data_IF_244810535132
#
_entry.id   IF_244810535132
#
_cell.length_a   1.000
_cell.length_b   1.000
_cell.length_c   1.000
_cell.angle_alpha   90.00
_cell.angle_beta   90.00
_cell.angle_gamma   90.00
#
_symmetry.space_group_name_H-M   'P 1'
#
loop_
_entity.id
_entity.type
_entity.pdbx_description
1 polymer ?
#
# COMPACT_ATOMS: atom_id res chain seq x y z
N UNK A 1 -23.17 -4.48 10.46
CA UNK A 1 -23.81 -5.93 9.57
C UNK A 1 -24.68 -6.61 10.28
N UNK A 2 -25.91 -6.75 9.71
CA UNK A 2 -26.44 -8.40 10.36
C UNK A 2 -26.88 -9.02 9.68
N UNK A 3 -25.96 -9.96 9.66
CA UNK A 3 -26.04 -11.35 8.55
C UNK A 3 -26.94 -12.18 8.41
N UNK A 4 -27.45 -12.15 9.98
CA UNK A 4 -28.76 -13.49 10.00
C UNK A 4 -30.06 -12.62 9.07
N UNK A 5 -30.32 -11.37 9.62
CA UNK A 5 -31.45 -10.58 8.91
C UNK A 5 -31.33 -9.67 7.48
N UNK A 6 -30.23 -10.05 6.87
CA UNK A 6 -29.43 -9.48 5.70
C UNK A 6 -29.73 -8.12 5.68
N UNK A 7 -29.57 -7.63 6.39
CA UNK A 7 -29.72 -5.76 6.56
C UNK A 7 -28.03 -5.46 6.62
N UNK A 8 -28.31 -3.65 6.22
CA UNK A 8 -27.05 -3.09 6.36
C UNK A 8 -27.51 -1.96 7.20
N UNK A 9 -26.97 -1.26 8.20
CA UNK A 9 -27.28 0.03 8.76
C UNK A 9 -26.27 0.81 7.94
N UNK A 10 -27.07 2.39 7.76
CA UNK A 10 -26.42 3.41 6.73
C UNK A 10 -25.73 4.51 8.40
N UNK A 11 -25.23 5.46 8.04
CA UNK A 11 -24.91 6.01 8.86
C UNK A 11 -25.79 7.62 9.75
N UNK A 12 -26.94 7.17 8.30
CA UNK A 12 -28.23 8.20 8.77
C UNK A 12 -28.69 7.32 9.82
N UNK A 13 -28.92 5.99 10.34
CA UNK A 13 -29.55 5.24 10.99
C UNK A 13 -30.38 4.61 9.61
N UNK A 14 -30.89 4.78 8.91
CA UNK A 14 -31.28 3.84 7.87
C UNK A 14 -30.54 2.57 7.24
N UNK A 15 -31.97 1.67 7.10
CA UNK A 15 -31.69 0.47 6.67
C UNK A 15 -31.77 -0.31 5.33
N UNK A 16 -30.76 -0.99 4.56
CA UNK A 16 -31.22 -1.37 3.99
C UNK A 16 -31.09 -2.95 3.80
N UNK A 17 -32.09 -3.88 3.20
CA UNK A 17 -31.77 -5.42 3.16
C UNK A 17 -31.22 -5.68 1.68
N UNK A 18 -30.31 -6.94 1.88
CA UNK A 18 -29.53 -7.46 0.56
C UNK A 18 -30.31 -8.93 0.30
N UNK A 19 -29.91 -9.40 -0.92
CA UNK A 19 -30.24 -10.73 -1.43
C UNK A 19 -28.14 -11.50 -1.00
N UNK A 20 -27.09 -10.48 -1.81
CA UNK A 20 -26.09 -11.05 -1.48
C UNK A 20 -25.33 -9.62 -0.89
N UNK A 21 -23.70 -9.61 -0.17
CA UNK A 21 -23.55 -8.53 0.30
C UNK A 21 -22.25 -8.91 -0.45
N UNK A 22 -21.48 -7.45 -1.87
CA UNK A 22 -19.79 -7.66 -2.07
C UNK A 22 -19.60 -6.44 -0.84
N UNK A 23 -18.68 -6.89 -0.09
CA UNK A 23 -18.05 -5.83 0.70
C UNK A 23 -16.23 -5.68 0.15
N UNK A 24 -16.29 -4.36 -0.51
CA UNK A 24 -15.40 -3.41 -1.04
C UNK A 24 -15.08 -2.67 -0.49
N UNK A 25 -14.52 -2.32 0.62
CA UNK A 25 -14.43 -1.05 1.41
C UNK A 25 -12.87 -0.58 1.45
N UNK A 26 -11.61 -1.50 0.87
CA UNK A 26 -10.59 -1.51 0.98
C UNK A 26 -10.02 -1.72 2.43
N UNK A 27 -9.08 -0.19 2.48
CA UNK A 27 -8.65 0.40 3.82
C UNK A 27 -8.40 1.70 4.11
N UNK A 28 -8.03 2.18 5.29
CA UNK A 28 -7.72 3.36 5.62
C UNK A 28 -6.61 3.45 5.69
N UNK A 29 -5.73 4.27 5.26
CA UNK A 29 -4.48 4.97 5.65
C UNK A 29 -4.08 4.99 7.53
N UNK A 30 -3.10 3.97 7.59
CA UNK A 30 -2.10 3.70 8.81
C UNK A 30 -1.64 4.86 9.49
N UNK A 31 -2.66 5.31 10.37
CA UNK A 31 -1.97 6.68 11.05
C UNK A 31 -0.82 6.55 12.03
N UNK A 32 0.07 7.10 12.57
CA UNK A 32 0.56 7.50 13.54
C UNK A 32 0.03 7.40 14.98
N UNK A 33 0.92 6.26 15.52
CA UNK A 33 0.34 6.17 17.15
C UNK A 33 1.25 7.01 17.92
N UNK A 34 1.93 8.40 17.47
CA UNK A 34 2.74 9.63 18.32
C UNK A 34 1.83 10.51 18.38
N UNK A 35 2.18 11.54 19.27
CA UNK A 35 1.82 12.57 19.49
C UNK A 35 2.02 13.47 18.48
N UNK A 36 1.11 14.45 17.74
CA UNK A 36 0.93 15.56 16.99
C UNK A 36 0.83 14.71 15.28
N UNK A 37 0.16 14.04 15.87
CA UNK A 37 -0.01 13.26 14.34
C UNK A 37 -1.45 13.14 13.61
N UNK A 38 -2.05 14.34 15.00
CA UNK A 38 -3.56 14.86 14.18
C UNK A 38 -3.35 16.37 13.76
N UNK A 39 -1.54 16.83 13.97
CA UNK A 39 -1.92 18.50 13.89
C UNK A 39 -2.27 18.84 12.04
N UNK A 40 -2.57 19.86 11.73
CA UNK A 40 -2.77 20.33 10.10
C UNK A 40 -1.31 20.00 9.53
N UNK A 41 -1.53 19.77 7.86
CA UNK A 41 -0.29 19.32 7.15
C UNK A 41 0.13 18.28 7.45
N UNK A 42 -0.21 17.18 8.26
CA UNK A 42 -0.14 16.26 8.41
C UNK A 42 -1.24 14.79 7.53
N UNK A 43 -0.69 14.61 6.13
CA UNK A 43 -1.76 14.07 5.08
C UNK A 43 -1.08 12.52 4.88
N UNK A 44 -2.44 11.89 4.37
CA UNK A 44 -2.01 10.37 3.84
C UNK A 44 -2.38 10.95 2.28
N UNK A 45 -2.23 9.99 1.45
CA UNK A 45 -2.27 9.85 -0.03
C UNK A 45 -3.37 8.41 -0.43
N UNK A 46 -4.51 8.77 0.01
CA UNK A 46 -5.17 7.64 -0.40
C UNK A 46 -6.65 7.83 -1.05
N UNK A 47 -7.39 9.29 -0.72
CA UNK A 47 -8.43 9.73 -1.68
C UNK A 47 -7.84 10.69 -2.57
N UNK A 48 -8.84 11.74 -3.27
CA UNK A 48 -8.67 12.60 -4.20
C UNK A 48 -8.80 13.91 -3.27
N UNK A 49 -9.16 13.84 -2.37
CA UNK A 49 -9.20 14.75 -1.58
C UNK A 49 -7.89 15.41 -0.54
N UNK A 50 -7.17 14.10 -0.14
CA UNK A 50 -5.96 13.95 0.62
C UNK A 50 -5.10 14.81 -0.60
N UNK A 51 -4.84 14.16 -1.54
CA UNK A 51 -4.22 15.06 -2.39
C UNK A 51 -4.25 16.31 -2.81
N UNK A 52 -5.62 16.88 -2.78
CA UNK A 52 -6.41 18.55 -3.27
C UNK A 52 -6.31 19.11 -2.51
N UNK A 53 -5.74 18.66 -1.08
CA UNK A 53 -5.59 19.41 0.51
C UNK A 53 -4.14 19.33 0.24
N UNK A 54 -3.41 18.76 0.06
CA UNK A 54 -1.84 18.97 0.16
C UNK A 54 -1.41 19.66 -0.93
N UNK A 55 -2.23 19.48 -2.43
CA UNK A 55 -1.28 20.37 -3.53
C UNK A 55 -2.24 22.08 -2.85
N UNK A 56 -2.81 22.47 -2.05
CA UNK A 56 -3.63 23.64 -1.97
C UNK A 56 -2.26 24.04 -0.79
N UNK A 57 -1.78 23.25 -0.27
CA UNK A 57 -0.78 23.77 0.76
C UNK A 57 0.07 23.97 0.28
N UNK A 58 1.18 23.18 -1.04
CA UNK A 58 2.09 23.76 -1.84
C UNK A 58 2.24 24.97 -2.67
N UNK A 59 0.87 24.95 -3.21
CA UNK A 59 0.22 26.48 -4.41
C UNK A 59 0.72 27.45 -2.84
N UNK A 60 0.06 27.55 -1.71
CA UNK A 60 0.12 28.28 -0.56
C UNK A 60 1.60 28.50 0.25
N UNK A 61 2.72 27.99 -0.32
CA UNK A 61 4.08 28.05 -0.16
C UNK A 61 4.46 26.86 0.76
N UNK A 62 3.82 25.59 1.38
CA UNK A 62 4.67 24.48 1.51
C UNK A 62 5.91 24.15 0.40
N UNK A 63 7.14 24.06 0.89
CA UNK A 63 8.11 23.65 0.22
C UNK A 63 8.79 22.44 0.96
N UNK A 64 8.86 22.46 2.03
CA UNK A 64 9.80 21.51 2.82
C UNK A 64 8.68 19.89 3.40
N UNK A 65 9.13 19.17 2.71
CA UNK A 65 7.95 17.97 3.32
C UNK A 65 8.39 16.87 3.32
N UNK A 66 8.30 16.03 4.56
CA UNK A 66 9.03 14.63 5.35
C UNK A 66 7.83 13.90 4.56
N UNK A 67 7.80 12.40 4.25
CA UNK A 67 7.56 11.53 3.80
C UNK A 67 8.32 10.19 4.64
N UNK A 68 7.16 9.30 5.48
CA UNK A 68 7.46 8.87 6.57
C UNK A 68 6.51 7.48 5.67
N UNK A 69 7.61 6.36 5.50
CA UNK A 69 7.60 5.03 5.11
C UNK A 69 8.29 4.99 3.53
N UNK A 70 8.83 4.37 2.97
CA UNK A 70 9.44 3.63 2.44
C UNK A 70 8.88 2.61 1.12
N UNK A 71 7.69 2.49 1.33
CA UNK A 71 6.83 1.93 0.49
C UNK A 71 6.96 2.49 -1.19
N UNK A 72 6.16 1.55 -2.13
CA UNK A 72 6.06 2.30 -3.29
C UNK A 72 5.08 3.42 -3.03
N UNK A 73 4.02 3.54 -2.27
CA UNK A 73 3.43 5.15 -2.34
C UNK A 73 4.33 6.36 -1.69
N UNK A 74 5.43 6.00 -0.99
CA UNK A 74 6.18 6.88 -0.31
C UNK A 74 7.26 7.26 -0.93
N UNK A 75 7.66 6.37 -2.20
CA UNK A 75 8.31 6.48 -3.14
C UNK A 75 7.86 7.42 -4.28
N UNK A 76 6.89 6.65 -4.58
CA UNK A 76 5.27 7.87 -5.56
C UNK A 76 5.64 9.08 -5.30
N UNK A 77 5.11 9.35 -4.17
CA UNK A 77 4.55 10.58 -3.81
C UNK A 77 6.22 11.66 -3.55
N UNK A 78 7.26 10.88 -3.18
CA UNK A 78 8.54 11.47 -3.03
C UNK A 78 9.14 11.80 -4.44
N UNK A 79 9.33 11.08 -5.49
CA UNK A 79 9.36 11.51 -6.84
C UNK A 79 8.26 12.39 -7.48
N UNK A 80 6.85 12.58 -7.28
CA UNK A 80 6.62 13.56 -8.03
C UNK A 80 7.02 15.17 -7.28
N UNK A 81 6.81 15.06 -5.61
CA UNK A 81 7.23 16.18 -4.85
C UNK A 81 8.65 16.91 -5.13
N UNK A 82 9.71 15.86 -5.14
CA UNK A 82 10.83 15.95 -5.95
C UNK A 82 11.30 16.83 -6.98
N UNK A 83 10.37 15.85 -8.43
CA UNK A 83 10.26 17.25 -9.51
C UNK A 83 9.08 17.95 -9.62
N UNK A 84 8.16 18.60 -8.92
CA UNK A 84 7.58 19.77 -8.55
C UNK A 84 9.01 20.86 -8.01
N UNK A 85 9.72 20.54 -7.76
CA UNK A 85 11.16 21.28 -7.27
C UNK A 85 11.07 21.52 -5.29
N UNK A 86 10.19 20.42 -5.05
CA UNK A 86 9.60 20.41 -3.19
C UNK A 86 11.34 19.91 -2.45
N UNK A 87 11.59 20.45 -1.56
CA UNK A 87 12.75 19.84 -0.66
C UNK A 87 11.87 18.55 0.04
N UNK A 88 12.36 17.42 -0.31
CA UNK A 88 11.47 16.33 0.38
C UNK A 88 12.42 15.48 0.89
N UNK A 89 12.47 15.23 2.33
CA UNK A 89 13.24 14.01 3.09
C UNK A 89 12.27 12.74 3.16
N UNK A 90 12.62 11.52 2.89
CA UNK A 90 12.21 10.44 3.08
C UNK A 90 12.83 9.76 4.26
N UNK A 91 12.00 8.95 5.27
CA UNK A 91 12.13 8.44 6.37
C UNK A 91 11.46 6.87 5.95
N UNK A 92 12.51 6.06 6.12
CA UNK A 92 12.21 4.72 6.67
C UNK A 92 12.63 3.89 7.70
N UNK A 93 12.00 3.61 8.59
CA UNK A 93 12.04 2.77 9.85
C UNK A 93 12.84 1.82 9.51
N UNK A 94 12.62 0.82 8.43
CA UNK A 94 13.73 -0.72 8.01
C UNK A 94 15.04 -0.71 7.56
N UNK A 95 15.84 -1.21 6.91
CA UNK A 95 17.13 -1.06 6.69
C UNK A 95 17.51 -0.47 5.01
N UNK A 96 16.11 -0.56 4.95
CA UNK A 96 16.26 -0.25 2.76
C UNK A 96 14.83 -0.12 3.13
N UNK A 97 14.33 0.93 1.46
CA UNK A 97 13.08 1.15 1.04
C UNK A 97 12.46 -0.40 0.52
N UNK A 98 11.03 -0.43 0.49
CA UNK A 98 10.52 -1.53 -0.81
C UNK A 98 10.83 -3.18 0.22
N UNK A 99 11.54 -3.07 1.27
CA UNK A 99 11.95 -4.21 2.46
C UNK A 99 10.79 -5.16 2.39
N UNK A 100 9.85 -4.62 2.57
CA UNK A 100 8.39 -5.58 2.63
C UNK A 100 8.08 -6.33 1.37
N UNK A 101 8.35 -5.78 0.10
CA UNK A 101 7.82 -6.06 -1.44
C UNK A 101 8.86 -6.15 -2.79
N UNK A 102 9.73 -6.05 -2.13
CA UNK A 102 11.18 -6.29 -3.04
C UNK A 102 12.65 -6.64 -2.56
N UNK A 103 13.41 -6.83 -2.97
CA UNK A 103 15.02 -7.75 -2.62
C UNK A 103 15.27 -6.58 -2.64
N UNK A 104 16.66 -6.45 -2.01
CA UNK A 104 17.77 -5.81 -1.93
C UNK A 104 18.37 -4.75 -2.75
N UNK A 105 18.67 -5.41 -4.18
CA UNK A 105 18.73 -4.74 -5.70
C UNK A 105 17.92 -3.70 -6.12
N UNK A 106 16.97 -4.04 -5.77
CA UNK A 106 15.48 -2.74 -6.29
C UNK A 106 15.66 -2.20 -5.03
N UNK A 107 15.39 -2.23 -3.86
CA UNK A 107 15.75 -1.24 -3.14
C UNK A 107 17.18 -0.53 -3.38
N UNK A 108 18.40 -1.01 -3.31
CA UNK A 108 19.24 0.05 -3.31
C UNK A 108 19.16 0.77 -4.70
N UNK A 109 18.67 -0.02 -6.01
CA UNK A 109 18.37 0.73 -7.22
C UNK A 109 17.43 2.04 -6.79
N UNK A 110 16.12 1.87 -6.26
CA UNK A 110 15.52 3.12 -5.81
C UNK A 110 16.43 3.95 -4.72
N UNK A 111 16.73 3.49 -3.80
CA UNK A 111 17.82 4.64 -3.01
C UNK A 111 18.55 5.60 -3.75
N UNK A 112 19.36 5.16 -4.30
CA UNK A 112 20.43 5.65 -5.40
C UNK A 112 19.48 6.93 -6.10
N UNK A 113 18.49 6.58 -6.93
CA UNK A 113 17.39 6.99 -7.89
C UNK A 113 17.10 7.95 -7.11
N UNK A 114 16.75 8.22 -6.06
CA UNK A 114 15.64 8.92 -4.74
C UNK A 114 16.90 10.03 -4.77
N UNK A 115 18.50 9.83 -3.72
CA UNK A 115 19.22 10.06 -3.50
C UNK A 115 19.50 11.20 -5.11
N UNK A 116 19.55 10.69 -5.88
CA UNK A 116 20.33 11.31 -7.03
C UNK A 116 19.18 12.66 -7.50
N UNK A 117 17.81 12.56 -7.61
CA UNK A 117 17.16 13.46 -7.72
C UNK A 117 16.66 14.04 -6.64
N UNK A 118 17.80 14.69 -5.60
CA UNK A 118 17.78 15.22 -4.46
C UNK A 118 17.21 14.65 -2.94
N UNK A 119 16.61 13.96 -3.47
CA UNK A 119 15.65 12.93 -1.85
C UNK A 119 16.55 13.10 -1.05
N UNK A 120 16.34 13.55 0.20
CA UNK A 120 17.40 13.18 1.37
C UNK A 120 16.55 11.71 2.18
N UNK A 121 17.10 10.52 1.39
CA UNK A 121 16.90 9.37 1.41
C UNK A 121 17.26 8.85 2.96
N UNK A 122 16.81 8.44 3.98
CA UNK A 122 17.34 8.06 5.17
C UNK A 122 16.31 6.65 5.64
N UNK A 123 17.39 5.86 6.05
CA UNK A 123 17.15 4.37 6.03
C UNK A 123 17.48 3.96 7.29
N UNK A 124 16.72 3.21 7.94
CA UNK A 124 16.92 2.71 9.80
C UNK A 124 16.76 3.68 10.63
N UNK A 125 15.89 4.58 10.36
CA UNK A 125 15.64 5.99 10.80
C UNK A 125 13.59 5.49 11.54
N UNK A 126 13.68 5.97 13.20
CA UNK A 126 12.33 5.24 13.93
C UNK A 126 12.12 7.11 14.24
N UNK A 127 10.55 7.16 13.29
CA UNK A 127 10.13 8.59 14.48
C UNK A 127 9.27 8.04 15.84
N UNK A 128 9.73 9.50 16.80
CA UNK A 128 9.48 9.29 17.61
C UNK A 128 7.64 10.11 17.76
N UNK A 129 7.98 11.45 17.19
CA UNK A 129 6.86 12.01 17.35
C UNK A 129 6.90 13.19 16.55
N UNK A 130 5.87 13.93 16.11
CA UNK A 130 5.49 15.43 15.23
C UNK A 130 5.69 16.59 16.00
N UNK A 131 6.41 17.55 15.53
CA UNK A 131 6.34 18.61 16.60
C UNK A 131 5.52 20.04 15.69
N UNK A 132 4.54 20.67 16.75
CA UNK A 132 4.09 21.35 15.87
C UNK A 132 4.52 23.05 16.76
N UNK A 133 3.67 23.89 16.04
CA UNK A 133 3.09 25.59 16.77
C UNK A 133 2.01 25.61 17.66
N UNK A 134 1.18 24.18 17.68
CA UNK A 134 0.19 23.86 18.33
C UNK A 134 -1.09 24.48 17.52
N UNK A 135 -0.89 24.15 15.81
CA UNK A 135 -1.98 24.54 14.76
C UNK A 135 -1.08 23.35 13.74
N UNK A 136 -0.28 23.60 13.54
CA UNK A 136 0.32 23.35 12.12
C UNK A 136 1.68 22.29 12.61
N UNK A 137 1.75 21.06 12.03
CA UNK A 137 3.31 20.34 11.93
C UNK A 137 4.13 21.29 11.75
N UNK A 138 5.55 21.36 12.31
CA UNK A 138 6.95 21.97 12.04
C UNK A 138 8.15 21.32 11.52
N UNK A 139 8.04 19.82 12.12
CA UNK A 139 8.80 19.47 12.21
C UNK A 139 8.76 17.67 12.93
N UNK A 140 9.50 16.59 12.16
CA UNK A 140 9.36 15.16 12.47
C UNK A 140 10.04 15.20 13.67
N UNK A 141 10.16 14.63 14.69
CA UNK A 141 11.40 14.11 15.33
C UNK A 141 11.55 12.92 15.57
N UNK A 142 13.37 12.49 15.52
CA UNK A 142 13.32 11.16 15.13
C UNK A 142 13.77 10.58 16.36
N UNK A 143 14.28 9.14 16.81
CA UNK A 143 14.07 8.54 17.99
C UNK A 143 15.72 8.73 18.63
N UNK A 144 16.22 9.27 17.54
CA UNK A 144 17.86 9.74 18.38
C UNK A 144 17.37 11.13 19.14
N UNK A 145 16.49 12.05 18.67
CA UNK A 145 16.30 13.36 18.88
C UNK A 145 16.49 14.07 18.12
N UNK A 146 17.12 13.97 16.65
CA UNK A 146 16.97 14.88 15.74
C UNK A 146 15.70 15.80 15.39
N UNK A 147 15.39 16.43 15.21
CA UNK A 147 14.59 17.12 14.29
C UNK A 147 14.20 17.47 12.70
N UNK A 148 13.77 16.71 12.30
CA UNK A 148 13.50 17.29 10.68
C UNK A 148 12.73 18.64 10.54
N UNK A 149 12.63 19.63 10.03
CA UNK A 149 11.91 20.54 9.59
C UNK A 149 11.14 20.23 8.65
N UNK A 150 9.26 20.28 9.07
CA UNK A 150 8.80 20.04 8.11
C UNK A 150 7.33 20.83 8.22
N UNK A 151 7.39 21.09 6.96
CA UNK A 151 6.07 22.49 6.88
C UNK A 151 4.83 20.98 6.39
N UNK A 152 4.92 19.89 5.79
CA UNK A 152 3.90 19.18 5.43
C UNK A 152 4.69 17.94 5.86
N UNK A 153 3.88 16.65 6.26
CA UNK A 153 4.35 15.30 6.30
C UNK A 153 3.37 14.36 5.72
N UNK A 154 4.04 13.85 4.84
CA UNK A 154 2.86 12.42 4.09
C UNK A 154 3.27 10.86 4.84
N UNK A 155 2.44 10.22 5.60
CA UNK A 155 2.52 8.93 6.21
C UNK A 155 1.87 8.19 4.95
N UNK A 156 3.00 7.16 4.91
CA UNK A 156 3.14 6.15 3.68
C UNK A 156 3.36 4.72 4.31
N UNK A 157 2.93 4.52 5.66
CA UNK A 157 3.46 3.12 6.13
C UNK A 157 2.24 2.06 6.03
N UNK A 158 1.38 2.10 4.74
CA UNK A 158 0.65 0.88 5.17
C UNK A 158 -1.04 1.93 5.28
N UNK A 159 -1.69 0.47 4.87
CA UNK A 159 -3.06 0.90 5.28
C UNK A 159 -3.70 -0.26 6.58
N UNK A 160 -4.82 0.29 7.08
CA UNK A 160 -6.00 -0.78 8.28
C UNK A 160 -6.62 -1.29 7.34
N UNK A 161 -7.04 -2.24 7.12
CA UNK A 161 -8.81 -2.59 6.03
C UNK A 161 -9.43 -2.47 6.99
N UNK A 162 -10.66 -1.72 6.36
CA UNK A 162 -12.00 -1.26 6.54
C UNK A 162 -12.91 -2.06 7.01
N UNK A 163 -12.73 -3.20 7.90
CA UNK A 163 -13.60 -4.68 7.91
C UNK A 163 -14.19 -4.35 9.02
N UNK A 164 -14.46 -3.36 10.07
CA UNK A 164 -14.75 -3.40 11.58
C UNK A 164 -16.31 -4.11 11.30
N UNK A 165 -16.99 -3.60 10.36
CA UNK A 165 -18.51 -4.01 10.97
C UNK A 165 -18.65 -5.22 10.35
N UNK A 166 -17.77 -6.04 9.38
CA UNK A 166 -18.23 -7.44 9.24
C UNK A 166 -17.00 -8.23 10.27
N UNK A 167 -16.52 -7.72 10.89
CA UNK A 167 -15.63 -8.40 11.92
C UNK A 167 -16.82 -8.68 13.28
N UNK A 168 -17.60 -7.06 13.65
CA UNK A 168 -18.59 -7.05 14.90
C UNK A 168 -19.36 -8.29 14.63
N UNK A 169 -19.81 -8.45 12.96
CA UNK A 169 -20.96 -9.39 12.93
C UNK A 169 -20.25 -10.73 12.92
N UNK A 170 -19.50 -11.05 13.26
CA UNK A 170 -18.46 -12.22 13.45
C UNK A 170 -18.04 -12.83 12.04
N UNK A 171 -17.76 -12.19 11.06
CA UNK A 171 -16.80 -12.51 9.89
C UNK A 171 -15.68 -13.12 10.79
N UNK A 172 -14.85 -14.15 10.19
CA UNK A 172 -13.23 -14.90 10.42
C UNK A 172 -12.33 -13.43 9.47
N UNK A 173 -11.51 -13.19 10.29
CA UNK A 173 -10.00 -12.54 10.16
C UNK A 173 -9.68 -12.15 11.03
N UNK A 174 -8.08 -11.87 11.11
CA UNK A 174 -7.31 -11.51 11.91
C UNK A 174 -6.49 -9.99 10.55
N UNK A 175 -6.47 -10.04 9.35
CA UNK A 175 -5.65 -9.09 8.72
C UNK A 175 -6.37 -8.82 7.74
N UNK A 176 -7.42 -8.06 7.59
CA UNK A 176 -9.12 -8.03 6.60
C UNK A 176 -10.20 -9.26 7.38
N UNK A 177 -10.48 -9.43 6.37
CA UNK A 177 -11.71 -10.64 6.19
C UNK A 177 -11.28 -11.93 5.22
N UNK A 178 -10.91 -12.91 6.18
CA UNK A 178 -10.43 -14.04 5.28
C UNK A 178 -11.63 -15.01 4.49
N UNK A 179 -11.57 -14.75 3.16
CA UNK A 179 -12.24 -15.48 2.46
C UNK A 179 -11.67 -16.77 1.34
N UNK A 180 -12.74 -17.56 0.97
CA UNK A 180 -12.21 -18.34 0.39
C UNK A 180 -12.62 -18.19 -0.93
N UNK A 181 -11.91 -19.40 -2.34
CA UNK A 181 -10.91 -19.24 -3.14
C UNK A 181 -12.46 -18.54 -3.95
N UNK A 182 -14.12 -18.11 -3.43
CA UNK A 182 -14.75 -17.87 -4.59
C UNK A 182 -15.03 -16.31 -3.95
N UNK A 183 -14.27 -15.66 -3.05
CA UNK A 183 -13.96 -14.38 -2.28
C UNK A 183 -15.40 -14.55 -1.33
N UNK A 184 -16.10 -15.58 -0.77
CA UNK A 184 -17.20 -15.99 0.32
C UNK A 184 -16.49 -15.82 1.76
N UNK A 185 -17.02 -14.86 2.73
CA UNK A 185 -16.46 -14.63 4.17
C UNK A 185 -17.08 -15.92 5.00
N UNK A 186 -16.88 -15.80 6.35
CA UNK A 186 -17.37 -16.76 6.91
C UNK A 186 -18.77 -16.56 7.41
N UNK A 187 -19.22 -15.24 6.83
CA UNK A 187 -20.75 -14.93 6.90
C UNK A 187 -21.23 -15.80 5.71
N UNK A 188 -22.73 -16.06 5.77
CA UNK A 188 -23.48 -16.11 4.45
C UNK A 188 -23.87 -15.28 3.85
N UNK A 189 -24.22 -15.79 2.68
CA UNK A 189 -24.65 -14.51 1.69
C UNK A 189 -23.32 -13.24 1.46
N UNK A 190 -22.12 -13.17 2.00
CA UNK A 190 -21.43 -12.16 2.21
C UNK A 190 -19.90 -12.08 1.67
N UNK A 191 -19.72 -11.83 1.13
CA UNK A 191 -18.63 -11.42 0.05
C UNK A 191 -17.60 -10.32 0.47
N UNK A 192 -16.34 -10.67 0.52
CA UNK A 192 -15.08 -9.64 0.26
C UNK A 192 -13.98 -9.16 -0.64
N UNK A 193 -13.91 -8.52 -1.37
CA UNK A 193 -12.85 -8.12 -2.11
C UNK A 193 -11.75 -7.10 -2.41
N UNK A 194 -10.90 -7.08 -2.80
CA UNK A 194 -10.00 -6.14 -2.86
C UNK A 194 -8.90 -5.95 -1.45
N UNK A 195 -7.99 -4.97 -1.47
CA UNK A 195 -7.33 -4.55 -0.43
C UNK A 195 -7.95 -4.99 1.14
N UNK A 196 -8.91 -4.98 1.27
CA UNK A 196 -9.80 -5.78 2.55
C UNK A 196 -9.55 -7.39 2.23
N UNK A 197 -9.60 -8.00 1.68
CA UNK A 197 -9.96 -9.82 1.53
C UNK A 197 -8.89 -10.53 1.91
N UNK A 198 -8.35 -11.20 2.70
CA UNK A 198 -7.84 -11.98 2.86
C UNK A 198 -7.72 -13.59 2.17
N UNK A 199 -7.04 -13.94 1.70
CA UNK A 199 -7.30 -15.76 0.81
C UNK A 199 -6.04 -16.01 0.87
N UNK A 200 -6.30 -17.58 0.89
CA UNK A 200 -4.85 -18.52 0.36
C UNK A 200 -4.13 -18.06 -1.01
N UNK A 201 -3.20 -17.47 -0.92
CA UNK A 201 -2.50 -17.49 -2.28
C UNK A 201 -1.52 -18.49 -2.71
N UNK A 202 -2.14 -19.04 -3.96
CA UNK A 202 -1.55 -20.42 -5.05
C UNK A 202 0.26 -19.94 -5.08
N UNK A 203 0.59 -18.83 -5.68
CA UNK A 203 1.55 -18.49 -5.45
C UNK A 203 2.33 -17.60 -4.53
N UNK A 204 1.80 -17.99 -3.38
CA UNK A 204 2.90 -18.02 -1.70
C UNK A 204 2.53 -19.40 -1.27
N UNK A 205 2.83 -20.42 -1.88
CA UNK A 205 2.75 -21.26 -1.20
C UNK A 205 1.35 -21.64 -0.13
N UNK A 206 0.21 -20.99 -0.60
CA UNK A 206 -0.93 -21.50 0.07
C UNK A 206 -1.17 -20.38 1.57
N UNK A 207 0.17 -19.65 1.44
CA UNK A 207 -0.19 -18.57 2.43
C UNK A 207 -1.37 -17.75 2.40
N UNK A 208 -2.18 -17.98 3.53
CA UNK A 208 -3.40 -16.51 3.55
C UNK A 208 -2.79 -15.23 3.91
N UNK A 209 -3.12 -13.86 2.56
CA UNK A 209 -2.27 -12.83 2.50
C UNK A 209 -3.34 -12.19 1.84
N UNK A 210 -3.07 -10.97 2.26
CA UNK A 210 -4.28 -9.35 1.55
C UNK A 210 -3.34 -8.91 0.25
N UNK A 211 -3.90 -9.19 -0.91
CA UNK A 211 -2.54 -8.42 -2.28
C UNK A 211 -3.71 -6.97 -2.08
N UNK A 212 -2.96 -5.67 -2.35
CA UNK A 212 -3.07 -4.29 -1.93
C UNK A 212 -2.90 -3.63 -3.78
N UNK A 213 -3.43 -4.64 -4.59
CA UNK A 213 -3.20 -4.19 -5.82
C UNK A 213 -4.77 -3.84 -6.70
N UNK A 214 -4.41 -2.98 -8.19
CA UNK A 214 -5.83 -2.93 -8.78
C UNK A 214 -6.41 -3.79 -9.47
N UNK A 215 -4.52 -5.02 -9.88
CA UNK A 215 -5.37 -6.25 -10.52
C UNK A 215 -6.14 -7.42 -9.57
N UNK A 216 -5.78 -7.51 -8.29
CA UNK A 216 -5.91 -8.10 -7.14
C UNK A 216 -7.83 -7.94 -7.44
N UNK A 217 -8.05 -6.44 -7.15
CA UNK A 217 -9.90 -5.97 -6.54
C UNK A 217 -10.14 -6.25 -8.23
N UNK A 218 -9.68 -6.06 -9.17
CA UNK A 218 -10.51 -6.13 -10.29
C UNK A 218 -10.37 -8.14 -10.70
N UNK A 219 -9.98 -8.85 -10.23
CA UNK A 219 -9.75 -10.40 -10.82
C UNK A 219 -11.09 -10.99 -9.44
N UNK A 220 -10.83 -10.25 -8.56
CA UNK A 220 -11.91 -10.82 -7.16
C UNK A 220 -13.39 -10.24 -7.56
N UNK A 221 -13.99 -8.89 -8.05
CA UNK A 221 -15.03 -8.43 -8.25
C UNK A 221 -15.24 -9.10 -9.06
N UNK A 222 -15.02 -9.49 -10.54
CA UNK A 222 -14.84 -10.72 -11.86
C UNK A 222 -15.44 -11.72 -11.00
N UNK A 223 -14.79 -12.47 -10.15
CA UNK A 223 -14.84 -14.10 -9.24
C UNK A 223 -16.19 -13.77 -8.38
N UNK A 224 -16.63 -12.48 -7.77
CA UNK A 224 -17.54 -12.39 -7.21
C UNK A 224 -19.15 -12.73 -7.71
N UNK A 225 -18.58 -11.64 -8.87
CA UNK A 225 -19.65 -11.48 -10.08
C UNK A 225 -20.31 -12.57 -10.50
N UNK A 226 -19.13 -13.44 -11.21
CA UNK A 226 -19.58 -14.56 -11.64
C UNK A 226 -20.38 -16.02 -10.55
N UNK A 227 -19.50 -15.94 -9.54
CA UNK A 227 -20.56 -16.46 -8.27
C UNK A 227 -22.10 -16.17 -8.10
N UNK A 228 -22.23 -14.86 -7.79
CA UNK A 228 -23.73 -14.10 -7.90
C UNK A 228 -24.68 -15.10 -9.01
N UNK A 229 -23.92 -14.71 -10.78
CA UNK A 229 -24.63 -14.93 -11.41
C UNK A 229 -24.60 -16.98 -11.69
N UNK A 230 -24.49 -17.44 -10.96
CA UNK A 230 -24.90 -19.24 -10.52
C UNK A 230 -23.53 -19.60 -12.00
N UNK A 231 -22.07 -18.83 -12.31
CA UNK A 231 -20.90 -19.26 -12.72
C UNK A 231 -19.68 -19.52 -11.85
N UNK A 232 -20.09 -19.83 -10.63
CA UNK A 232 -18.39 -20.04 -9.74
C UNK A 232 -17.57 -20.36 -10.60
N UNK A 233 -16.76 -19.85 -10.34
CA UNK A 233 -14.93 -20.35 -10.65
C UNK A 233 -14.16 -19.36 -9.89
N UNK A 234 -13.07 -20.70 -9.39
CA UNK A 234 -11.92 -19.88 -8.24
C UNK A 234 -11.16 -19.22 -9.07
N UNK A 235 -10.93 -18.13 -7.78
CA UNK A 235 -10.11 -16.86 -7.98
C UNK A 235 -8.53 -17.60 -8.17
N UNK A 236 -7.88 -17.74 -9.14
CA UNK A 236 -6.69 -18.48 -9.39
C UNK A 236 -5.85 -17.40 -10.37
N UNK A 237 -6.28 -15.67 -10.60
CA UNK A 237 -5.74 -14.88 -11.54
C UNK A 237 -4.15 -14.86 -10.87
N UNK A 238 -2.82 -14.72 -11.65
CA UNK A 238 -1.78 -14.63 -11.54
C UNK A 238 -1.17 -13.05 -11.23
N UNK A 239 -0.84 -13.16 -9.93
CA UNK A 239 -0.79 -11.48 -9.65
C UNK A 239 0.34 -10.40 -10.46
N UNK A 240 -0.22 -9.16 -10.06
CA UNK A 240 1.25 -8.63 -11.14
C UNK A 240 0.44 -6.88 -10.30
N UNK A 241 1.48 -5.83 -10.20
CA UNK A 241 1.47 -4.76 -10.14
C UNK A 241 2.31 -4.00 -11.13
N UNK A 242 2.53 -2.27 -10.22
CA UNK A 242 3.04 -1.76 -11.22
C UNK A 242 3.64 -0.31 -10.13
N UNK A 243 4.62 0.52 -10.43
CA UNK A 243 4.96 1.69 -9.70
C UNK A 243 5.63 2.26 -10.72
N UNK A 244 5.01 4.05 -10.57
CA UNK A 244 6.10 4.93 -11.84
C UNK A 244 6.46 5.44 -11.13
N UNK A 245 7.39 6.14 -10.69
CA UNK A 245 8.20 7.04 -10.38
C UNK A 245 9.32 7.74 -11.26
N UNK A 246 9.49 8.78 -11.78
CA UNK A 246 10.18 9.57 -12.42
C UNK A 246 9.42 8.84 -13.33
N UNK A 247 10.84 8.99 -14.19
CA UNK A 247 11.02 7.98 -15.92
C UNK A 247 11.05 6.59 -15.46
N UNK A 248 10.98 5.86 -14.24
CA UNK A 248 11.29 4.72 -14.36
C UNK A 248 9.61 3.71 -13.78
N UNK A 249 9.67 2.95 -14.93
CA UNK A 249 8.55 2.05 -14.76
C UNK A 249 8.60 0.46 -14.14
N UNK A 250 8.51 0.19 -12.85
CA UNK A 250 8.14 -1.10 -12.46
C UNK A 250 7.18 -1.67 -12.95
N UNK A 251 7.22 -3.00 -13.45
CA UNK A 251 6.30 -4.00 -13.21
C UNK A 251 6.56 -5.21 -12.69
N UNK A 252 6.09 -5.91 -11.56
CA UNK A 252 5.84 -6.77 -11.00
C UNK A 252 4.90 -7.86 -11.59
N UNK A 253 5.51 -8.98 -11.51
CA UNK A 253 4.95 -10.06 -11.81
C UNK A 253 5.07 -11.56 -11.01
N UNK A 254 4.35 -11.88 -10.22
CA UNK A 254 4.55 -13.12 -9.32
C UNK A 254 3.92 -12.11 -7.44
N UNK A 255 4.68 -13.34 -6.75
CA UNK A 255 4.76 -12.95 -5.60
C UNK A 255 6.28 -13.64 -4.59
N UNK A 256 6.85 -12.72 -4.59
CA UNK A 256 8.46 -12.73 -3.87
C UNK A 256 8.46 -13.32 -2.63
N UNK A 257 7.35 -13.65 -1.93
CA UNK A 257 7.53 -14.19 -0.52
C UNK A 257 8.39 -15.82 -0.58
N UNK A 258 9.18 -15.60 0.29
CA UNK A 258 10.02 -16.89 0.92
C UNK A 258 10.80 -17.32 -0.48
N UNK A 259 11.22 -16.22 -1.62
CA UNK A 259 12.46 -16.35 -2.25
C UNK A 259 13.79 -16.55 -1.70
N UNK A 260 14.83 -17.32 -2.31
CA UNK A 260 16.06 -17.60 -1.33
C UNK A 260 16.99 -17.34 -2.24
N UNK A 261 17.16 -16.91 -3.99
CA UNK A 261 18.13 -16.43 -4.83
C UNK A 261 17.07 -15.37 -5.26
N UNK A 262 18.18 -14.20 -6.02
CA UNK A 262 17.99 -13.31 -7.01
C UNK A 262 18.78 -13.96 -8.25
N UNK A 263 18.48 -13.33 -9.27
CA UNK A 263 19.08 -12.73 -10.54
C UNK A 263 18.87 -11.70 -10.95
N UNK A 264 20.18 -10.71 -11.49
CA UNK A 264 19.65 -9.78 -12.10
C UNK A 264 19.79 -9.74 -13.55
N UNK A 265 18.92 -9.14 -14.58
CA UNK A 265 18.68 -9.49 -15.99
C UNK A 265 18.54 -8.13 -16.20
N UNK A 266 20.03 -7.37 -17.22
CA UNK A 266 20.24 -6.34 -17.89
C UNK A 266 20.70 -5.37 -17.32
N UNK A 267 20.73 -4.33 -17.46
CA UNK A 267 22.06 -3.38 -16.63
C UNK A 267 21.40 -2.37 -15.77
N UNK A 268 21.36 -2.22 -14.50
CA UNK A 268 21.21 -1.44 -13.42
C UNK A 268 21.54 0.17 -13.71
N UNK A 269 22.79 0.29 -14.01
CA UNK A 269 23.27 1.40 -14.61
C UNK A 269 22.53 2.13 -15.74
N UNK A 270 21.85 1.41 -16.73
CA UNK A 270 21.17 1.75 -17.70
C UNK A 270 19.73 2.15 -17.30
N UNK A 271 18.93 1.90 -16.33
CA UNK A 271 18.26 1.99 -15.81
C UNK A 271 16.99 1.04 -16.56
N UNK A 272 17.19 0.24 -16.89
CA UNK A 272 16.29 -1.10 -17.61
C UNK A 272 16.96 -2.54 -17.06
N UNK A 273 16.27 -3.29 -16.13
CA UNK A 273 16.59 -4.21 -16.21
C UNK A 273 15.37 -4.91 -15.01
N UNK A 274 15.90 -6.34 -14.73
CA UNK A 274 14.71 -7.06 -14.26
C UNK A 274 15.62 -7.91 -12.79
N UNK A 275 15.06 -7.92 -12.05
CA UNK A 275 14.78 -8.97 -10.91
C UNK A 275 14.37 -10.24 -11.18
N UNK A 276 14.79 -11.61 -11.29
CA UNK A 276 14.49 -12.36 -11.17
C UNK A 276 14.34 -13.64 -9.74
N UNK A 277 13.45 -13.06 -9.19
CA UNK A 277 13.29 -14.01 -7.77
C UNK A 277 13.02 -15.46 -7.87
N UNK A 278 13.89 -16.29 -7.58
CA UNK A 278 13.71 -17.77 -7.26
C UNK A 278 13.88 -18.60 -5.92
N UNK A 279 12.90 -19.59 -5.88
CA UNK A 279 12.50 -20.31 -4.82
C UNK A 279 12.92 -21.76 -5.40
N UNK A 280 14.06 -22.78 -4.68
CA UNK A 280 14.53 -23.72 -4.65
C UNK A 280 14.39 -24.17 -6.13
N UNK A 281 15.10 -23.22 -7.04
CA UNK A 281 15.54 -22.92 -8.10
C UNK A 281 14.43 -22.65 -9.42
N UNK A 282 13.26 -22.62 -9.09
CA UNK A 282 12.22 -22.04 -9.77
C UNK A 282 11.59 -20.89 -9.49
N UNK A 283 11.57 -19.96 -10.86
CA UNK A 283 11.01 -18.56 -10.72
C UNK A 283 9.36 -18.46 -10.14
N UNK A 284 9.62 -17.73 -8.94
CA UNK A 284 8.52 -17.33 -8.24
C UNK A 284 7.93 -15.76 -8.92
N UNK A 285 8.65 -15.15 -8.84
CA UNK A 285 8.21 -13.68 -9.29
C UNK A 285 9.50 -12.70 -9.99
N UNK A 286 9.31 -11.90 -10.52
CA UNK A 286 9.85 -10.88 -11.44
C UNK A 286 9.31 -9.47 -11.05
N UNK A 287 10.38 -8.77 -10.71
CA UNK A 287 10.49 -7.06 -11.30
C UNK A 287 11.09 -6.63 -12.05
N UNK A 288 10.71 -6.00 -12.61
CA UNK A 288 10.80 -5.11 -14.40
C UNK A 288 10.94 -3.67 -14.22
N UNK A 289 11.96 -3.40 -14.14
CA UNK A 289 12.10 -1.87 -14.61
C UNK A 289 12.42 -1.20 -16.12
N UNK A 290 11.25 -0.52 -17.11
CA UNK A 290 11.86 -0.32 -18.01
C UNK A 290 12.53 -1.49 -18.88
N UNK A 291 11.62 -2.69 -18.33
CA UNK A 291 11.68 -3.87 -19.01
C UNK A 291 10.75 -4.84 -19.40
N UNK A 292 9.51 -3.63 -20.11
CA UNK A 292 8.39 -4.58 -20.88
C UNK A 292 8.16 -5.26 -21.77
N UNK A 293 9.19 -5.45 -22.57
CA UNK A 293 9.69 -6.48 -23.55
C UNK A 293 10.77 -7.70 -23.72
#
# INVERSE_FOLDING_TARGET
VDAEAHELTLSNGSTLSYGKLVWATGGDPRRLSCSGAELAGVHAVRTRQDCDTLMAEVDAGTRNIVVIGGGYIGLEAAAVLSKMGLEVTLLEALPRVLARVAGEELSEFYQKEHRDHGVDLRTGVAVDCLEGDGHKVTGVKLADGEIVPAQAVIVGIGIVPAVGPLILAGAAGANGVDVDEYCRTSLPDIYAIGDCAAFACDYAGGTVMRVESVQNANDMATCVAKAICGEEKPYKAFPWFWSNQYDLRLQTAGINVGFDQTVIRGDMDARSFSVVYLKDGRVVALDCVNAVK
#
